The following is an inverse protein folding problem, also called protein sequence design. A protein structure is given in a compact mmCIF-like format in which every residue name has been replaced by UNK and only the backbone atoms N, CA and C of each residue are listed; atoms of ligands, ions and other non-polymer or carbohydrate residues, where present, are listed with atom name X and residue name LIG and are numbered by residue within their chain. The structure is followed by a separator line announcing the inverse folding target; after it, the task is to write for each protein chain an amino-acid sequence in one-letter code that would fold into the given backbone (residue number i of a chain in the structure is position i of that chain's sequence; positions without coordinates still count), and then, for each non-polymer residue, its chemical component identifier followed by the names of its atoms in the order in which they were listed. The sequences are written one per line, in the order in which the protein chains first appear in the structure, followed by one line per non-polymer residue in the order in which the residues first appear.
data_IF_030202453071
#
_entry.id   IF_030202453071
#
_cell.length_a   1.000
_cell.length_b   1.000
_cell.length_c   1.000
_cell.angle_alpha   90.00
_cell.angle_beta   90.00
_cell.angle_gamma   90.00
#
_symmetry.space_group_name_H-M   'P 1'
#
loop_
_entity.id
_entity.type
_entity.pdbx_description
1 polymer ?
#
# COMPACT_ATOMS: atom_id res chain seq x y z
N UNK A 1 9.96 14.95 20.09
CA UNK A 1 10.04 13.73 19.84
C UNK A 1 9.86 13.28 18.23
N UNK A 2 10.59 12.22 17.35
CA UNK A 2 9.99 12.09 15.87
C UNK A 2 9.36 11.92 15.63
N UNK A 3 7.97 12.56 14.88
CA UNK A 3 6.68 12.16 14.23
C UNK A 3 6.92 11.20 13.32
N UNK A 4 6.87 9.53 14.02
CA UNK A 4 6.52 8.45 13.33
C UNK A 4 5.60 8.01 12.92
N UNK A 5 4.50 8.56 12.75
CA UNK A 5 3.74 8.89 12.11
C UNK A 5 3.59 9.41 10.54
N UNK A 6 4.42 10.76 10.54
CA UNK A 6 4.53 11.49 9.59
C UNK A 6 5.96 10.56 8.74
N UNK A 7 6.79 9.67 8.98
CA UNK A 7 8.35 8.80 8.60
C UNK A 7 7.25 7.56 7.99
N UNK A 8 6.38 7.24 8.29
CA UNK A 8 5.70 6.21 8.17
C UNK A 8 4.94 6.52 6.95
N UNK A 9 4.37 7.73 7.08
CA UNK A 9 3.57 8.15 5.84
C UNK A 9 4.62 8.54 4.43
N UNK A 10 5.46 9.21 4.70
CA UNK A 10 6.21 9.58 3.82
C UNK A 10 7.06 8.14 3.62
N UNK A 11 7.86 7.37 3.85
CA UNK A 11 7.86 6.08 3.25
C UNK A 11 6.97 5.34 2.52
N UNK A 12 5.79 5.31 3.30
CA UNK A 12 4.72 4.43 2.40
C UNK A 12 4.14 5.42 0.74
N UNK A 13 4.04 6.66 1.04
CA UNK A 13 4.00 7.67 0.09
C UNK A 13 4.98 7.19 -1.38
N UNK A 14 6.57 6.80 -0.44
CA UNK A 14 7.82 6.63 -1.68
C UNK A 14 7.20 5.72 -2.27
N UNK A 15 7.24 4.41 -1.23
CA UNK A 15 7.35 2.92 -1.74
C UNK A 15 5.92 2.81 -2.82
N UNK A 16 4.70 3.34 -2.43
CA UNK A 16 3.73 3.34 -3.64
C UNK A 16 4.11 3.97 -5.00
N UNK A 17 4.91 5.31 -5.07
CA UNK A 17 5.41 6.54 -5.97
C UNK A 17 6.06 5.68 -7.00
N UNK A 18 7.00 4.61 -6.67
CA UNK A 18 7.88 3.10 -7.08
C UNK A 18 6.44 2.73 -8.68
N UNK A 19 5.27 2.28 -8.49
CA UNK A 19 4.20 1.99 -9.23
C UNK A 19 3.88 2.86 -10.63
N UNK A 20 4.57 4.20 -9.98
CA UNK A 20 4.62 5.42 -11.92
C UNK A 20 5.40 5.07 -12.45
N UNK A 21 6.63 4.32 -11.95
CA UNK A 21 7.98 3.46 -13.06
C UNK A 21 7.76 2.35 -13.79
N UNK A 22 6.13 1.86 -13.21
CA UNK A 22 5.94 0.30 -13.96
C UNK A 22 4.81 0.66 -15.32
N UNK A 23 4.32 -0.07 -15.93
CA UNK A 23 3.49 -0.16 -16.72
C UNK A 23 2.83 -1.40 -16.37
N UNK A 24 1.43 -0.73 -15.77
CA UNK A 24 0.55 -1.23 -14.83
C UNK A 24 -0.73 -1.84 -16.13
N UNK A 25 -0.97 -2.97 -16.30
CA UNK A 25 -1.81 -3.29 -17.35
C UNK A 25 -3.04 -3.29 -16.84
N UNK A 26 -3.71 -3.97 -17.81
CA UNK A 26 -4.77 -4.42 -17.93
C UNK A 26 -4.91 -6.30 -17.35
N UNK A 27 -3.93 -7.00 -17.82
CA UNK A 27 -3.78 -8.36 -17.12
C UNK A 27 -3.56 -7.92 -15.61
N UNK A 28 -2.84 -6.56 -14.99
CA UNK A 28 -2.56 -6.82 -13.55
C UNK A 28 -3.91 -6.23 -12.71
N UNK A 29 -4.84 -5.99 -13.56
CA UNK A 29 -6.37 -5.21 -12.82
C UNK A 29 -6.99 -6.20 -12.77
N UNK A 30 -6.99 -7.39 -13.61
CA UNK A 30 -7.70 -8.41 -13.83
C UNK A 30 -6.78 -9.25 -12.96
N UNK A 31 -5.97 -9.46 -12.90
CA UNK A 31 -5.36 -10.61 -11.74
C UNK A 31 -5.37 -10.47 -10.51
N UNK A 32 -5.55 -8.92 -10.43
CA UNK A 32 -5.56 -8.47 -8.84
C UNK A 32 -7.09 -8.59 -8.16
N UNK A 33 -8.25 -8.54 -9.35
CA UNK A 33 -9.26 -8.81 -9.23
C UNK A 33 -9.73 -10.38 -8.78
N UNK A 34 -9.35 -10.99 -9.79
CA UNK A 34 -9.61 -12.25 -9.65
C UNK A 34 -8.99 -12.63 -7.84
N UNK A 35 -8.07 -12.09 -7.55
CA UNK A 35 -7.92 -12.40 -5.53
C UNK A 35 -9.13 -11.53 -4.78
N UNK A 36 -9.69 -10.75 -5.24
CA UNK A 36 -10.69 -10.32 -4.27
C UNK A 36 -12.27 -10.74 -4.14
N UNK A 37 -12.53 -10.57 -3.17
CA UNK A 37 -14.08 -11.60 -2.93
C UNK A 37 -15.00 -10.74 -4.02
N UNK A 38 -16.30 -11.72 -4.50
CA UNK A 38 -16.79 -11.42 -5.60
C UNK A 38 -17.78 -9.82 -5.21
N UNK A 39 -17.90 -9.53 -4.30
CA UNK A 39 -18.96 -7.94 -3.95
C UNK A 39 -17.72 -7.04 -4.03
N UNK A 40 -16.34 -7.14 -3.75
CA UNK A 40 -15.44 -5.98 -3.99
C UNK A 40 -15.31 -6.04 -5.08
N UNK A 41 -15.46 -7.10 -6.23
CA UNK A 41 -14.97 -7.22 -7.33
C UNK A 41 -15.60 -6.58 -8.67
N UNK A 42 -17.21 -6.19 -8.60
CA UNK A 42 -18.29 -6.28 -9.40
C UNK A 42 -18.19 -4.13 -8.96
N UNK A 43 -17.58 -3.81 -7.97
CA UNK A 43 -17.51 -2.23 -8.08
C UNK A 43 -15.91 -1.43 -8.38
N UNK A 44 -15.08 -2.33 -8.18
CA UNK A 44 -14.04 -2.17 -9.03
C UNK A 44 -13.84 -2.28 -10.07
N UNK A 45 -14.38 -3.49 -10.96
CA UNK A 45 -14.87 -3.78 -12.26
C UNK A 45 -15.43 -2.69 -13.08
N UNK A 46 -16.22 -2.05 -12.13
CA UNK A 46 -17.16 -0.74 -12.83
C UNK A 46 -15.94 0.54 -12.80
N UNK A 47 -15.55 0.75 -11.70
CA UNK A 47 -14.34 1.90 -11.97
C UNK A 47 -13.11 1.90 -12.63
N UNK A 48 -13.20 0.69 -13.37
CA UNK A 48 -12.19 0.63 -14.33
C UNK A 48 -10.56 0.62 -13.62
N UNK A 49 -9.69 0.35 -15.19
CA UNK A 49 -8.06 0.10 -14.69
C UNK A 49 -7.59 1.94 -14.42
N UNK A 50 -8.31 2.79 -14.80
CA UNK A 50 -7.62 4.27 -14.87
C UNK A 50 -7.89 4.89 -13.24
N UNK A 51 -8.98 4.31 -12.82
CA UNK A 51 -9.36 4.80 -11.38
C UNK A 51 -8.96 4.22 -10.38
N UNK A 52 -9.01 2.46 -10.76
CA UNK A 52 -7.89 1.79 -9.86
C UNK A 52 -6.42 2.35 -9.95
N UNK A 53 -5.97 2.63 -10.72
CA UNK A 53 -4.22 3.19 -10.51
C UNK A 53 -4.12 4.61 -9.58
N UNK A 54 -4.89 5.09 -8.51
CA UNK A 54 -4.87 5.56 -7.41
C UNK A 54 -5.21 4.36 -6.14
N UNK A 55 -5.55 3.06 -6.29
CA UNK A 55 -5.88 2.55 -5.16
C UNK A 55 -4.42 1.73 -4.79
N UNK A 56 -4.36 2.04 -3.13
CA UNK A 56 -3.55 1.93 -2.86
C UNK A 56 -2.80 0.39 -2.75
N UNK A 57 -4.16 -0.53 -2.62
CA UNK A 57 -4.33 -2.07 -2.62
C UNK A 57 -3.36 -2.26 -3.99
N UNK A 58 -4.01 -1.97 -5.16
CA UNK A 58 -3.83 -1.81 -6.76
C UNK A 58 -2.48 -2.57 -6.50
N UNK A 59 -1.78 -0.90 -6.38
CA UNK A 59 -0.73 -0.39 -6.25
C UNK A 59 0.28 -1.64 -5.90
N UNK A 60 -0.30 -1.70 -4.60
CA UNK A 60 0.53 -3.30 -3.44
C UNK A 60 0.70 -4.36 -4.18
N UNK A 61 -0.31 -5.06 -4.73
CA UNK A 61 -0.26 -6.30 -5.33
C UNK A 61 0.36 -5.75 -6.57
N UNK A 62 0.76 -4.71 -7.25
CA UNK A 62 1.12 -4.54 -8.46
C UNK A 62 2.78 -4.66 -8.09
N UNK A 63 3.48 -4.20 -7.03
CA UNK A 63 4.30 -3.77 -6.56
C UNK A 63 4.86 -5.39 -6.53
N UNK A 64 4.22 -6.16 -5.15
CA UNK A 64 4.69 -7.25 -4.58
C UNK A 64 4.92 -8.40 -5.92
N UNK A 65 3.91 -8.23 -6.90
CA UNK A 65 4.20 -9.58 -7.80
C UNK A 65 5.10 -9.05 -8.59
N UNK A 66 6.18 -8.40 -8.48
CA UNK A 66 7.00 -7.56 -9.39
C UNK A 66 8.01 -7.96 -8.64
N UNK A 67 8.02 -8.33 -7.18
CA UNK A 67 9.00 -8.30 -5.89
C UNK A 67 9.59 -7.02 -5.23
N UNK A 68 8.70 -6.10 -5.17
CA UNK A 68 9.14 -5.01 -4.20
C UNK A 68 8.24 -4.77 -3.07
N UNK A 69 8.70 -6.03 -2.06
CA UNK A 69 7.78 -5.91 -0.97
C UNK A 69 7.98 -4.44 -0.14
N UNK A 70 6.32 -4.33 0.22
CA UNK A 70 6.99 -2.91 1.37
C UNK A 70 7.42 -3.02 2.36
N UNK A 71 7.49 -4.64 3.16
CA UNK A 71 8.51 -4.59 4.40
C UNK A 71 10.03 -4.48 4.31
N UNK A 72 10.42 -4.95 2.96
CA UNK A 72 11.51 -5.07 2.79
C UNK A 72 12.00 -3.33 2.15
N UNK A 73 10.83 -3.04 1.55
CA UNK A 73 11.28 -0.94 1.76
C UNK A 73 11.57 -0.16 2.37
N UNK A 74 10.61 -0.59 3.65
CA UNK A 74 10.32 -0.05 4.74
C UNK A 74 11.59 -0.14 5.79
N UNK A 75 11.96 -1.27 5.80
CA UNK A 75 13.11 -1.66 6.97
C UNK A 75 14.18 -1.01 7.19
N UNK A 76 14.90 -0.51 6.03
CA UNK A 76 15.88 0.22 5.97
C UNK A 76 15.90 1.27 5.71
N UNK A 77 14.35 2.07 6.25
CA UNK A 77 13.84 3.54 5.77
C UNK A 77 13.39 4.19 6.81
N UNK A 78 12.61 3.04 7.86
CA UNK A 78 12.28 3.77 8.93
C UNK A 78 12.92 3.27 10.36
N UNK A 79 13.18 4.28 10.85
CA UNK A 79 13.82 4.25 12.36
C UNK A 79 13.16 2.83 13.05
N UNK A 80 14.07 2.33 13.48
CA UNK A 80 13.53 1.08 14.96
C UNK A 80 11.79 1.76 15.42
N UNK A 81 11.99 2.60 16.04
CA UNK A 81 10.09 3.09 16.53
C UNK A 81 9.23 2.81 15.93
N UNK A 82 9.54 3.55 14.52
CA UNK A 82 8.42 3.83 13.22
C UNK A 82 8.21 2.63 12.80
N UNK A 83 9.39 1.85 12.29
CA UNK A 83 9.43 0.52 12.16
C UNK A 83 8.35 -0.73 12.84
N UNK A 84 8.81 -0.56 14.24
CA UNK A 84 7.84 -1.51 15.43
C UNK A 84 6.38 -0.49 15.42
N UNK A 85 6.13 0.45 15.27
CA UNK A 85 4.92 0.96 15.24
C UNK A 85 3.95 0.20 13.87
N UNK A 86 4.60 0.90 12.99
CA UNK A 86 4.32 0.26 11.64
C UNK A 86 3.94 -1.14 11.64
N UNK A 87 4.78 -2.04 11.72
CA UNK A 87 4.76 -3.65 12.00
C UNK A 87 3.57 -4.33 12.83
N UNK A 88 3.35 -3.41 13.99
CA UNK A 88 2.34 -3.97 14.96
C UNK A 88 0.69 -3.42 14.25
N UNK A 89 0.99 -2.52 13.71
CA UNK A 89 -0.61 -1.89 13.42
C UNK A 89 -0.86 -2.75 11.80
N UNK A 90 -0.39 -3.55 11.53
CA UNK A 90 -0.55 -4.41 10.49
C UNK A 90 0.06 -3.84 9.17
N UNK A 91 1.14 -3.22 9.10
CA UNK A 91 1.70 -2.77 7.90
C UNK A 91 0.91 -1.92 6.45
N UNK A 92 0.20 -0.68 7.64
CA UNK A 92 -0.72 0.12 7.14
C UNK A 92 -0.17 1.33 6.12
N UNK A 93 -0.74 1.85 5.44
CA UNK A 93 -0.22 2.88 4.14
C UNK A 93 0.58 4.27 4.28
N UNK A 94 0.53 4.46 5.94
CA UNK A 94 0.55 5.50 6.32
C UNK A 94 -0.76 6.09 6.71
N UNK A 95 -1.87 5.51 6.82
CA UNK A 95 -3.39 6.40 7.34
C UNK A 95 -3.48 4.88 8.64
N UNK A 96 -2.88 5.30 9.73
CA UNK A 96 -3.68 5.80 11.10
C UNK A 96 -5.10 6.41 11.30
N UNK A 97 -6.17 5.72 11.65
CA UNK A 97 -7.63 6.04 11.76
C UNK A 97 -7.35 7.12 12.61
N UNK A 98 -7.63 8.47 13.12
CA UNK A 98 -7.88 9.13 14.33
C UNK A 98 -7.95 8.54 15.25
N UNK A 99 -8.36 7.19 16.01
CA UNK A 99 -8.22 6.63 17.16
C UNK A 99 -7.26 5.36 17.68
N UNK A 100 -6.30 5.68 16.80
CA UNK A 100 -4.40 4.27 16.91
C UNK A 100 -4.20 4.61 18.08
N UNK A 101 -4.13 5.78 19.01
CA UNK A 101 -3.56 6.46 19.70
C UNK A 101 -4.32 6.61 20.70
N UNK A 102 -5.14 5.41 21.57
CA UNK A 102 -5.43 5.11 23.27
C UNK A 102 -5.18 3.79 23.53
N UNK A 103 -4.17 3.48 23.84
CA UNK A 103 -3.89 3.30 25.49
C UNK A 103 -2.43 2.92 25.90
#
# INVERSE_FOLDING_TARGET
MPDLLAEITAAARAYYAQANALPLTATDFLSWLDELPAARRAGLLARGLIASRAEPHFLRYCLECRGYTMRAFMAPRLSVPAYGLWAAHGEFDGDLPPHGIAR
#
